data_IF_831412228690
#
_entry.id   IF_831412228690
#
_cell.length_a   1.000
_cell.length_b   1.000
_cell.length_c   1.000
_cell.angle_alpha   90.00
_cell.angle_beta   90.00
_cell.angle_gamma   90.00
#
_symmetry.space_group_name_H-M   'P 1'
#
loop_
_entity.id
_entity.type
_entity.pdbx_description
1 polymer ?
#
# COMPACT_ATOMS: atom_id res chain seq x y z
N UNK A 1 -41.72 -10.28 41.76
CA UNK A 1 -41.45 -9.31 42.42
C UNK A 1 -39.86 -8.80 42.20
N UNK A 2 -39.25 -7.98 41.60
CA UNK A 2 -38.12 -7.57 41.91
C UNK A 2 -37.62 -7.29 43.29
N UNK A 3 -36.10 -7.25 44.00
CA UNK A 3 -34.97 -6.82 43.05
C UNK A 3 -33.78 -7.47 43.83
N UNK A 4 -32.26 -7.99 43.58
CA UNK A 4 -32.02 -7.04 44.62
C UNK A 4 -30.70 -6.02 43.51
N UNK A 5 -30.87 -4.69 44.16
CA UNK A 5 -29.86 -4.08 44.95
C UNK A 5 -28.25 -4.13 44.27
N UNK A 6 -27.64 -3.28 43.09
CA UNK A 6 -27.02 -2.21 43.28
C UNK A 6 -25.41 -2.01 43.67
N UNK A 7 -24.77 -1.87 43.22
CA UNK A 7 -23.35 -1.02 43.12
C UNK A 7 -22.22 -1.33 43.60
N UNK A 8 -21.13 -1.79 43.00
CA UNK A 8 -19.88 -0.58 42.87
C UNK A 8 -18.88 -1.03 43.88
N UNK A 9 -17.88 -1.57 43.94
CA UNK A 9 -16.10 -0.76 43.95
C UNK A 9 -15.48 -1.70 44.08
N UNK A 10 -14.96 -2.24 43.17
CA UNK A 10 -12.94 -1.36 42.88
C UNK A 10 -12.43 -1.81 43.56
N UNK A 11 -11.31 -2.81 42.69
CA UNK A 11 -10.31 -3.14 43.20
C UNK A 11 -8.93 -3.54 42.09
N UNK A 12 -8.74 -2.45 41.85
CA UNK A 12 -7.48 -2.69 40.87
C UNK A 12 -6.81 -3.92 40.77
N UNK A 13 -6.69 -4.21 39.30
CA UNK A 13 -6.03 -4.60 37.97
C UNK A 13 -4.73 -4.05 38.00
N UNK A 14 -3.54 -4.74 38.55
CA UNK A 14 -2.47 -3.97 37.64
C UNK A 14 -2.07 -4.48 36.73
N UNK A 15 -2.36 -3.62 36.10
CA UNK A 15 -2.22 -3.30 34.13
C UNK A 15 -0.98 -3.56 34.02
N UNK A 16 -0.47 -5.26 33.79
CA UNK A 16 0.85 -5.41 33.07
C UNK A 16 0.53 -4.86 32.07
N UNK A 17 1.70 -3.41 31.99
CA UNK A 17 2.37 -2.69 30.79
C UNK A 17 2.46 -4.19 29.50
N UNK A 18 1.11 -4.34 28.56
CA UNK A 18 2.11 -4.68 27.54
C UNK A 18 3.03 -4.14 26.95
N UNK A 19 4.04 -4.59 26.67
CA UNK A 19 5.32 -4.13 26.16
C UNK A 19 4.99 -4.95 24.49
N UNK A 20 4.74 -3.12 24.31
CA UNK A 20 4.50 -3.49 22.77
C UNK A 20 5.89 -3.42 22.00
N UNK A 21 6.43 -4.59 21.54
CA UNK A 21 7.10 -5.23 20.84
C UNK A 21 5.95 -4.76 19.33
N UNK A 22 6.89 -4.34 18.67
CA UNK A 22 5.98 -3.31 17.32
C UNK A 22 5.57 -5.35 17.01
N UNK A 23 3.97 -5.55 16.77
CA UNK A 23 3.96 -6.17 15.90
C UNK A 23 5.00 -6.21 14.55
N UNK A 24 6.18 -6.35 13.69
CA UNK A 24 6.66 -6.39 12.86
C UNK A 24 5.55 -7.23 12.39
N UNK A 25 4.69 -6.51 10.85
CA UNK A 25 3.73 -7.04 10.22
C UNK A 25 4.33 -8.11 9.41
N UNK A 26 4.31 -9.70 10.04
CA UNK A 26 4.94 -10.59 9.51
C UNK A 26 3.67 -10.80 8.49
N UNK A 27 3.87 -10.02 6.92
CA UNK A 27 3.01 -10.76 5.51
C UNK A 27 3.22 -11.76 5.78
N UNK A 28 2.09 -12.68 5.88
CA UNK A 28 2.56 -14.02 5.60
C UNK A 28 2.61 -14.56 4.37
N UNK A 29 3.52 -14.17 3.52
CA UNK A 29 3.94 -14.36 2.75
C UNK A 29 5.61 -14.51 2.21
N UNK A 30 6.02 -15.36 2.70
CA UNK A 30 7.50 -15.38 2.82
C UNK A 30 8.23 -15.59 4.03
N UNK A 31 7.60 -16.60 4.97
CA UNK A 31 8.67 -17.18 6.02
C UNK A 31 9.79 -18.28 5.59
N UNK A 32 10.92 -17.11 5.55
CA UNK A 32 12.24 -18.23 4.76
C UNK A 32 12.32 -16.97 3.75
N UNK A 33 11.98 -16.08 3.18
CA UNK A 33 11.91 -15.70 1.74
C UNK A 33 13.62 -14.19 2.18
N UNK A 34 14.65 -13.97 1.13
CA UNK A 34 15.54 -13.19 1.52
C UNK A 34 14.84 -12.20 1.44
N UNK A 35 15.07 -10.62 1.94
CA UNK A 35 14.61 -9.45 1.48
C UNK A 35 15.36 -9.02 0.07
N UNK A 36 16.26 -9.98 -0.33
CA UNK A 36 16.51 -9.28 -2.00
C UNK A 36 15.67 -9.99 -3.42
N UNK A 37 15.19 -11.47 -2.59
CA UNK A 37 14.25 -12.28 -3.31
C UNK A 37 12.71 -11.18 -3.02
N UNK A 38 12.59 -11.10 -2.30
CA UNK A 38 11.28 -10.40 -2.00
C UNK A 38 11.20 -8.80 -3.01
N UNK A 39 12.18 -8.05 -3.11
CA UNK A 39 12.88 -7.00 -3.42
C UNK A 39 12.61 -7.47 -5.08
N UNK A 40 13.24 -8.71 -5.34
CA UNK A 40 13.30 -8.39 -7.24
C UNK A 40 11.56 -9.48 -7.55
N UNK A 41 11.50 -9.90 -7.09
CA UNK A 41 9.99 -10.55 -6.70
C UNK A 41 8.73 -9.26 -7.28
N UNK A 42 9.20 -8.41 -5.95
CA UNK A 42 8.18 -7.45 -5.71
C UNK A 42 8.45 -5.98 -7.12
N UNK A 43 9.84 -5.85 -7.67
CA UNK A 43 10.41 -4.85 -8.59
C UNK A 43 9.88 -5.52 -9.94
N UNK A 44 10.18 -7.00 -10.63
CA UNK A 44 9.36 -7.73 -11.53
C UNK A 44 8.13 -7.49 -11.61
N UNK A 45 7.45 -7.83 -10.40
CA UNK A 45 5.61 -7.67 -10.06
C UNK A 45 5.77 -6.12 -10.75
N UNK A 46 6.09 -5.37 -10.27
CA UNK A 46 5.72 -3.72 -10.33
C UNK A 46 6.31 -3.34 -11.91
N UNK A 47 7.41 -3.96 -12.33
CA UNK A 47 7.53 -3.89 -14.21
C UNK A 47 6.74 -4.46 -14.63
N UNK A 48 6.22 -5.47 -14.58
CA UNK A 48 4.74 -5.97 -15.44
C UNK A 48 3.60 -5.30 -15.28
N UNK A 49 3.44 -5.18 -13.90
CA UNK A 49 2.23 -3.93 -13.57
C UNK A 49 2.19 -2.86 -14.52
N UNK A 50 3.40 -2.15 -14.47
CA UNK A 50 3.24 -0.86 -15.42
C UNK A 50 3.05 -1.16 -16.72
N UNK A 51 4.07 -2.34 -17.65
CA UNK A 51 3.82 -2.19 -18.80
C UNK A 51 2.21 -2.91 -18.99
N UNK A 52 1.89 -3.69 -18.32
CA UNK A 52 0.20 -4.55 -18.52
C UNK A 52 -0.37 -2.91 -18.39
N UNK A 53 -0.24 -2.07 -17.46
CA UNK A 53 -0.92 -0.32 -17.35
C UNK A 53 -1.09 0.36 -18.49
N UNK A 54 0.30 0.47 -19.25
CA UNK A 54 0.50 0.98 -20.13
C UNK A 54 -0.08 0.79 -21.52
N UNK A 55 -0.36 -0.74 -21.47
CA UNK A 55 -0.94 -1.27 -22.59
C UNK A 55 -2.26 -1.20 -22.82
N UNK A 56 -2.86 -1.34 -21.68
CA UNK A 56 -4.21 -0.79 -21.04
C UNK A 56 -4.85 0.43 -21.69
N UNK A 57 -4.10 0.97 -21.23
CA UNK A 57 -4.22 3.00 -21.74
C UNK A 57 -4.04 3.10 -23.17
N UNK A 58 -3.19 2.41 -23.30
CA UNK A 58 -2.60 2.64 -24.95
C UNK A 58 -4.08 1.76 -26.12
N UNK A 59 -4.34 1.17 -25.57
CA UNK A 59 -5.63 0.17 -25.97
C UNK A 59 -7.08 1.04 -25.81
N UNK A 60 -7.35 1.69 -25.17
CA UNK A 60 -8.17 2.22 -24.18
C UNK A 60 -8.30 3.25 -25.09
N UNK A 61 -7.43 4.15 -25.39
CA UNK A 61 -6.80 5.32 -26.40
C UNK A 61 -7.40 5.11 -27.87
N UNK A 62 -6.97 3.98 -28.09
CA UNK A 62 -7.27 3.63 -29.88
C UNK A 62 -8.79 3.45 -29.94
N UNK A 63 -9.38 2.66 -28.87
CA UNK A 63 -11.19 2.54 -28.94
C UNK A 63 -11.83 3.73 -28.59
N UNK A 64 -11.11 4.61 -28.11
CA UNK A 64 -12.24 5.96 -27.50
C UNK A 64 -13.04 6.51 -28.62
N UNK A 65 -14.08 7.24 -28.09
CA UNK A 65 -14.66 8.07 -28.94
C UNK A 65 -14.51 9.26 -28.61
N UNK A 66 -13.81 9.79 -29.00
CA UNK A 66 -13.78 11.61 -28.99
C UNK A 66 -14.71 12.04 -28.51
N UNK A 67 -16.18 11.83 -29.12
CA UNK A 67 -17.12 12.66 -29.18
C UNK A 67 -17.75 12.05 -28.12
N UNK A 68 -17.72 10.77 -27.48
CA UNK A 68 -18.41 10.80 -25.75
C UNK A 68 -17.60 11.18 -25.13
N UNK A 69 -18.29 12.31 -24.15
CA UNK A 69 -17.84 12.66 -22.75
C UNK A 69 -17.49 11.29 -21.90
N UNK A 70 -18.29 10.19 -21.86
CA UNK A 70 -17.87 9.44 -20.31
C UNK A 70 -17.14 8.97 -20.89
N UNK A 71 -16.72 8.30 -21.99
CA UNK A 71 -15.35 7.27 -22.62
C UNK A 71 -14.37 8.04 -22.39
N UNK A 72 -14.17 9.67 -22.61
CA UNK A 72 -13.29 10.53 -22.03
C UNK A 72 -12.74 10.47 -20.89
N UNK A 73 -13.89 10.93 -20.09
CA UNK A 73 -13.64 10.76 -18.63
C UNK A 73 -12.79 9.35 -18.02
N UNK A 74 -13.38 8.38 -18.59
CA UNK A 74 -12.87 6.83 -18.46
C UNK A 74 -11.50 6.69 -18.28
N UNK A 75 -11.35 7.63 -20.26
CA UNK A 75 -9.35 7.37 -20.15
C UNK A 75 -8.86 8.72 -19.13
N UNK A 76 -9.27 9.63 -18.90
CA UNK A 76 -8.52 10.60 -18.12
C UNK A 76 -8.43 10.07 -16.60
N UNK A 77 -9.34 9.32 -16.18
CA UNK A 77 -9.39 8.39 -14.90
C UNK A 77 -8.02 7.36 -14.75
N UNK A 78 -8.04 6.85 -16.00
CA UNK A 78 -7.00 5.67 -15.84
C UNK A 78 -5.49 6.04 -16.37
N UNK A 79 -5.35 6.79 -16.77
CA UNK A 79 -4.30 8.34 -17.19
C UNK A 79 -3.68 9.18 -16.11
N UNK A 80 -4.59 9.20 -15.46
CA UNK A 80 -4.46 10.29 -13.92
C UNK A 80 -3.74 9.23 -12.50
N UNK A 81 -4.63 7.80 -12.89
CA UNK A 81 -4.13 6.62 -11.74
C UNK A 81 -2.88 6.24 -12.18
N UNK A 82 -2.48 6.25 -13.66
CA UNK A 82 -1.17 5.48 -14.09
C UNK A 82 -0.21 6.69 -13.55
N UNK A 83 -0.38 7.98 -13.84
CA UNK A 83 0.55 9.17 -13.59
C UNK A 83 1.05 9.01 -12.19
N UNK A 84 -0.30 9.43 -11.07
CA UNK A 84 0.06 9.31 -9.95
C UNK A 84 0.77 8.03 -9.53
N UNK A 85 0.75 6.46 -9.81
CA UNK A 85 0.90 5.55 -9.52
C UNK A 85 2.92 5.21 -9.88
N UNK A 86 3.15 5.96 -11.02
CA UNK A 86 4.46 5.97 -11.30
C UNK A 86 5.24 7.57 -10.51
N UNK A 87 4.65 8.24 -10.46
CA UNK A 87 5.58 9.66 -9.39
C UNK A 87 5.69 8.84 -8.05
N UNK A 88 4.36 8.35 -7.42
CA UNK A 88 4.96 8.04 -6.04
C UNK A 88 5.89 6.85 -6.41
N UNK A 89 5.91 5.91 -7.02
CA UNK A 89 7.01 4.63 -6.86
C UNK A 89 8.13 5.65 -6.89
N UNK A 90 8.52 6.56 -8.29
CA UNK A 90 9.52 7.40 -8.57
C UNK A 90 10.24 7.85 -7.16
N UNK A 91 9.33 9.07 -6.31
CA UNK A 91 9.08 9.51 -4.73
C UNK A 91 10.04 8.40 -4.21
N UNK A 92 9.10 7.37 -3.63
CA UNK A 92 9.72 6.51 -3.11
C UNK A 92 10.76 6.32 -3.19
N UNK A 93 11.73 5.68 -4.27
CA UNK A 93 12.70 5.16 -4.61
C UNK A 93 13.65 5.94 -4.41
N UNK A 94 13.35 7.07 -4.56
CA UNK A 94 14.08 8.21 -4.57
C UNK A 94 14.49 8.51 -2.86
N UNK A 95 13.24 8.58 -2.12
CA UNK A 95 13.59 8.85 -0.49
C UNK A 95 14.39 7.80 0.13
N UNK A 96 13.90 6.55 -0.58
CA UNK A 96 14.58 5.40 0.27
C UNK A 96 16.27 5.22 0.18
N UNK A 97 16.58 6.19 -1.61
CA UNK A 97 18.14 5.65 -2.03
C UNK A 97 18.47 6.91 -0.88
N UNK A 98 18.05 8.40 -0.60
CA UNK A 98 18.70 9.11 0.27
C UNK A 98 18.45 9.30 1.52
N UNK A 99 17.77 7.79 1.87
CA UNK A 99 17.78 7.67 3.47
C UNK A 99 19.16 6.66 3.47
N UNK A 100 19.44 5.74 2.60
CA UNK A 100 20.35 4.80 2.99
C UNK A 100 21.47 5.80 2.77
N UNK A 101 22.04 6.83 1.70
CA UNK A 101 22.97 7.60 1.93
C UNK A 101 23.00 8.58 2.56
N UNK A 102 22.54 8.98 3.37
CA UNK A 102 22.13 9.77 4.47
C UNK A 102 23.10 8.99 6.20
N UNK A 103 22.92 7.49 5.93
CA UNK A 103 23.08 7.04 6.45
C UNK A 103 24.31 6.26 6.55
N UNK A 104 24.94 6.79 5.10
CA UNK A 104 26.36 5.84 4.87
C UNK A 104 27.36 6.70 5.01
N UNK A 105 26.90 8.69 5.13
CA UNK A 105 27.73 9.62 5.35
C UNK A 105 27.95 10.18 6.93
#
# INVERSE_FOLDING_TARGET
MLPPNVSLSTMLEPSTLTDATPQVVSAATGIGESLESRFFNAVAQMSADFEGDRQRIAYAVRGVDATDPKSMIELQTKLADYSLQVAMVSTLARKSVGAVEALLR
#
